data_IF_561955643113
#
_entry.id   IF_561955643113
#
_cell.length_a   1.000
_cell.length_b   1.000
_cell.length_c   1.000
_cell.angle_alpha   90.00
_cell.angle_beta   90.00
_cell.angle_gamma   90.00
#
_symmetry.space_group_name_H-M   'P 1'
#
loop_
_entity.id
_entity.type
_entity.pdbx_description
1 polymer ?
#
# COMPACT_ATOMS: atom_id res chain seq x y z
N UNK A 1 7.65 -0.60 22.59
CA UNK A 1 7.44 -1.67 21.49
C UNK A 1 6.41 -0.75 19.92
N UNK A 2 6.93 -0.33 19.26
CA UNK A 2 6.09 0.00 18.04
C UNK A 2 4.52 -0.81 17.84
N UNK A 3 3.79 0.60 17.69
CA UNK A 3 2.41 0.08 17.30
C UNK A 3 1.42 0.17 16.25
N UNK A 4 0.95 -0.30 15.36
CA UNK A 4 0.22 -0.32 13.81
C UNK A 4 -0.90 0.20 14.56
N UNK A 5 -1.43 1.49 13.96
CA UNK A 5 -2.64 1.64 14.65
C UNK A 5 -3.51 2.16 13.00
N UNK A 6 -4.81 1.23 12.29
CA UNK A 6 -5.51 1.53 11.19
C UNK A 6 -6.31 2.74 11.62
N UNK A 7 -6.13 3.82 10.40
CA UNK A 7 -6.70 5.24 10.73
C UNK A 7 -7.96 4.73 10.50
N UNK A 8 -9.50 4.58 11.24
CA UNK A 8 -10.53 4.60 10.95
C UNK A 8 -11.22 5.37 9.61
N UNK A 9 -11.87 4.29 9.06
CA UNK A 9 -12.75 5.42 7.48
C UNK A 9 -11.55 5.64 6.56
N UNK A 10 -9.93 5.65 7.01
CA UNK A 10 -9.38 5.81 5.82
C UNK A 10 -8.17 4.30 5.50
N UNK A 11 -7.68 4.28 4.25
CA UNK A 11 -6.47 2.96 4.07
C UNK A 11 -5.53 3.88 4.30
N UNK A 12 -5.48 4.19 5.20
CA UNK A 12 -4.03 4.77 5.68
C UNK A 12 -3.76 3.99 7.28
N UNK A 13 -2.52 3.65 7.65
CA UNK A 13 -1.68 2.76 8.87
C UNK A 13 -0.99 3.74 8.94
N UNK A 14 -1.01 4.14 10.69
CA UNK A 14 -0.06 5.04 11.26
C UNK A 14 0.91 3.84 11.99
N UNK A 15 2.00 4.17 12.51
CA UNK A 15 2.94 3.14 12.99
C UNK A 15 3.73 4.48 14.14
N UNK A 16 3.14 3.82 15.20
CA UNK A 16 3.69 4.66 16.75
C UNK A 16 5.11 4.05 17.08
N UNK A 17 6.09 4.55 16.75
CA UNK A 17 7.34 3.97 17.68
C UNK A 17 8.03 5.33 17.79
N UNK A 18 9.45 5.54 17.87
CA UNK A 18 10.47 6.47 18.33
C UNK A 18 9.61 8.15 17.33
N UNK A 19 9.34 7.80 16.28
CA UNK A 19 8.40 8.82 15.42
C UNK A 19 7.00 8.32 15.18
N UNK A 20 6.11 9.28 14.30
CA UNK A 20 5.22 8.55 14.28
C UNK A 20 4.80 8.69 12.55
N UNK A 21 5.16 7.71 11.76
CA UNK A 21 4.96 7.42 10.64
C UNK A 21 3.27 7.38 9.90
N UNK A 22 3.00 7.69 9.11
CA UNK A 22 1.86 7.78 8.17
C UNK A 22 2.17 6.71 6.87
N UNK A 23 1.25 5.98 6.92
CA UNK A 23 1.74 4.41 5.73
C UNK A 23 0.64 4.67 4.91
N UNK A 24 0.90 5.22 3.67
CA UNK A 24 0.05 4.74 2.18
C UNK A 24 0.64 4.12 1.04
N UNK A 25 -0.65 4.00 0.28
CA UNK A 25 -0.10 2.56 -1.00
C UNK A 25 -1.06 3.05 -1.93
N UNK A 26 -0.42 2.80 -3.12
CA UNK A 26 -0.94 2.28 -4.44
C UNK A 26 -1.76 3.66 -4.57
N UNK A 27 -1.14 4.52 -5.14
CA UNK A 27 -2.22 5.68 -5.21
C UNK A 27 -2.33 5.60 -7.10
N UNK A 28 -1.64 5.17 -8.32
CA UNK A 28 -1.66 4.74 -8.96
C UNK A 28 -2.24 6.11 -10.30
N UNK A 29 -1.66 6.76 -9.87
CA UNK A 29 -2.14 8.65 -10.37
C UNK A 29 -1.25 8.64 -11.94
N UNK A 30 -2.55 9.11 -12.58
CA UNK A 30 -2.51 8.94 -14.41
C UNK A 30 -3.31 7.96 -14.49
N UNK A 31 -4.04 6.79 -13.77
CA UNK A 31 -4.76 5.94 -14.03
C UNK A 31 -6.47 6.31 -15.14
N UNK A 32 -6.31 8.01 -15.11
CA UNK A 32 -7.64 8.08 -15.92
C UNK A 32 -7.41 8.01 -17.02
N UNK A 33 -5.89 8.07 -17.56
CA UNK A 33 -5.72 7.74 -19.18
C UNK A 33 -6.57 6.57 -19.37
N UNK A 34 -6.21 5.76 -19.20
CA UNK A 34 -6.93 4.13 -19.40
C UNK A 34 -8.02 4.13 -19.16
N UNK A 35 -9.49 5.16 -18.18
CA UNK A 35 -10.94 5.39 -18.49
C UNK A 35 -11.17 6.07 -19.42
N UNK A 36 -10.38 7.14 -20.24
CA UNK A 36 -10.49 8.21 -21.01
C UNK A 36 -10.49 7.32 -22.44
N UNK A 37 -9.71 6.41 -22.56
CA UNK A 37 -9.37 5.18 -24.01
C UNK A 37 -10.86 4.61 -23.94
N UNK A 38 -11.21 4.59 -22.64
CA UNK A 38 -13.11 3.97 -22.46
C UNK A 38 -14.55 4.83 -22.31
N UNK A 39 -13.94 6.32 -22.94
CA UNK A 39 -14.76 7.28 -23.01
C UNK A 39 -15.25 7.72 -21.45
N UNK A 40 -14.69 7.48 -20.65
CA UNK A 40 -14.94 7.97 -18.94
C UNK A 40 -13.75 8.98 -18.82
N UNK A 41 -14.39 10.11 -18.90
CA UNK A 41 -13.79 11.36 -18.32
C UNK A 41 -14.17 11.85 -16.90
N UNK A 42 -13.08 11.56 -16.08
CA UNK A 42 -13.03 12.41 -14.66
C UNK A 42 -12.55 13.78 -14.54
N UNK A 43 -12.40 14.55 -15.53
CA UNK A 43 -11.67 16.05 -15.53
C UNK A 43 -10.33 15.63 -14.92
N UNK A 44 -9.68 16.56 -15.80
CA UNK A 44 -7.99 16.98 -15.71
C UNK A 44 -7.87 16.90 -14.06
N UNK A 45 -6.70 16.49 -13.53
CA UNK A 45 -6.21 16.91 -12.16
C UNK A 45 -7.06 16.44 -11.20
N UNK A 46 -8.42 16.20 -10.87
CA UNK A 46 -9.29 16.02 -10.34
C UNK A 46 -9.19 15.00 -9.31
N UNK A 47 -8.69 14.04 -9.52
CA UNK A 47 -7.98 12.67 -8.89
C UNK A 47 -7.61 12.87 -7.53
N UNK A 48 -6.20 13.48 -8.74
CA UNK A 48 -4.69 14.26 -7.77
C UNK A 48 -5.05 14.95 -7.17
N UNK A 49 -5.93 16.33 -6.98
CA UNK A 49 -6.19 17.24 -6.09
C UNK A 49 -7.04 16.50 -5.14
N UNK A 50 -8.05 15.69 -5.47
CA UNK A 50 -9.00 14.69 -4.23
C UNK A 50 -8.22 14.26 -3.19
N UNK A 51 -7.03 12.75 -3.79
CA UNK A 51 -6.08 12.14 -3.03
C UNK A 51 -4.78 12.86 -2.25
N UNK A 52 -4.79 14.12 -2.68
CA UNK A 52 -4.12 15.40 -1.87
C UNK A 52 -4.48 15.62 -0.55
N UNK A 53 -5.70 16.31 -1.18
CA UNK A 53 -6.85 16.50 -0.23
C UNK A 53 -6.83 15.68 1.16
N UNK A 54 -7.05 14.59 0.53
CA UNK A 54 -7.70 13.33 2.15
C UNK A 54 -6.53 13.13 2.18
N UNK A 55 -5.00 12.72 2.03
CA UNK A 55 -3.69 13.15 2.29
C UNK A 55 -3.59 13.90 3.52
N UNK A 56 -4.22 15.30 3.19
CA UNK A 56 -3.95 16.86 3.67
C UNK A 56 -4.46 16.62 5.27
N UNK A 57 -6.07 16.01 4.99
CA UNK A 57 -6.77 15.34 6.04
C UNK A 57 -6.53 14.75 7.08
N UNK A 58 -5.85 13.39 6.65
CA UNK A 58 -5.23 12.79 7.49
C UNK A 58 -4.16 13.12 8.17
N UNK A 59 -3.39 14.11 7.63
CA UNK A 59 -2.07 14.70 8.23
C UNK A 59 -2.71 15.47 9.45
N UNK A 60 -3.38 16.45 9.05
CA UNK A 60 -4.16 17.28 10.32
C UNK A 60 -4.68 16.40 11.22
N UNK A 61 -5.48 15.26 11.25
CA UNK A 61 -6.42 14.77 11.83
C UNK A 61 -5.29 13.95 13.15
N UNK A 62 -4.00 13.49 12.50
CA UNK A 62 -2.95 11.92 13.09
C UNK A 62 -1.94 12.97 13.31
N UNK A 63 -1.77 14.16 13.20
CA UNK A 63 -0.21 14.51 12.91
C UNK A 63 0.96 13.82 13.02
N UNK A 64 1.55 13.29 12.13
CA UNK A 64 2.51 12.10 11.91
C UNK A 64 3.57 13.19 11.89
N UNK A 65 4.66 12.73 12.30
CA UNK A 65 6.20 13.49 11.73
C UNK A 65 6.65 13.03 10.59
N UNK A 66 6.11 12.17 10.08
CA UNK A 66 6.72 11.66 8.39
C UNK A 66 5.45 10.70 7.50
N UNK A 67 5.85 10.81 6.60
CA UNK A 67 4.73 10.34 5.50
C UNK A 67 5.48 8.98 4.55
N UNK A 68 5.31 8.11 4.47
CA UNK A 68 5.51 6.78 3.77
C UNK A 68 4.89 6.55 3.09
N UNK A 69 5.44 6.71 1.51
CA UNK A 69 4.76 6.11 0.65
C UNK A 69 5.00 4.85 0.06
N UNK A 70 4.36 3.51 -0.08
CA UNK A 70 4.47 2.39 -0.10
C UNK A 70 4.26 2.14 -1.60
N UNK A 71 4.92 2.44 -2.35
CA UNK A 71 5.33 2.69 -3.85
C UNK A 71 3.56 2.34 -4.67
N UNK A 72 3.32 2.16 -6.27
CA UNK A 72 2.96 2.51 -7.24
C UNK A 72 1.78 3.90 -7.14
N UNK A 73 3.02 4.95 -7.09
CA UNK A 73 2.55 6.48 -7.13
C UNK A 73 1.76 6.59 -8.22
N UNK A 74 2.26 5.72 -9.38
CA UNK A 74 2.16 5.88 -11.10
C UNK A 74 1.58 4.92 -11.40
N UNK A 75 0.51 4.65 -12.64
CA UNK A 75 0.04 3.80 -12.94
C UNK A 75 0.68 2.80 -14.34
N UNK A 76 1.59 3.47 -14.93
CA UNK A 76 1.89 3.58 -16.34
C UNK A 76 3.35 2.55 -15.45
N UNK A 77 3.62 0.96 -16.34
CA UNK A 77 4.47 0.16 -15.88
C UNK A 77 5.82 0.45 -16.72
N UNK A 78 5.98 0.39 -17.92
CA UNK A 78 6.55 0.22 -19.30
C UNK A 78 7.03 1.61 -19.35
N UNK A 79 6.72 3.18 -19.14
CA UNK A 79 7.08 4.52 -19.32
C UNK A 79 6.30 5.52 -18.35
N UNK A 80 6.23 6.29 -18.42
CA UNK A 80 5.86 7.34 -17.77
C UNK A 80 4.72 8.59 -19.16
N UNK A 81 3.84 8.09 -18.45
CA UNK A 81 2.60 8.85 -19.71
C UNK A 81 2.10 10.06 -19.41
N UNK A 82 1.53 10.92 -20.25
CA UNK A 82 1.77 12.44 -20.46
C UNK A 82 1.07 12.68 -18.96
N UNK A 83 -0.01 12.03 -18.84
CA UNK A 83 -0.73 12.52 -17.46
C UNK A 83 0.04 12.18 -16.41
N UNK A 84 0.70 11.36 -16.27
CA UNK A 84 1.85 11.41 -15.25
C UNK A 84 3.08 12.49 -15.32
N UNK A 85 3.41 12.77 -16.16
CA UNK A 85 4.10 13.73 -16.24
C UNK A 85 3.54 15.15 -15.62
N UNK A 86 2.05 15.41 -15.80
CA UNK A 86 1.50 16.12 -15.75
C UNK A 86 1.20 16.24 -13.93
N UNK A 87 0.56 15.05 -13.54
CA UNK A 87 0.18 14.46 -12.20
C UNK A 87 0.69 14.34 -11.27
N UNK A 88 1.90 13.64 -11.19
CA UNK A 88 2.95 12.98 -9.86
C UNK A 88 3.90 14.22 -9.61
N UNK A 89 4.59 14.88 -10.40
CA UNK A 89 4.99 16.31 -10.24
C UNK A 89 4.07 17.00 -8.87
N UNK A 90 2.99 17.62 -9.56
CA UNK A 90 2.60 18.30 -8.85
C UNK A 90 1.75 17.71 -7.20
N UNK A 91 1.65 16.24 -7.12
CA UNK A 91 0.96 15.71 -6.38
C UNK A 91 2.08 15.78 -5.40
N UNK A 92 3.35 15.66 -5.58
CA UNK A 92 4.81 15.67 -4.70
C UNK A 92 4.76 17.11 -4.55
N UNK A 93 4.53 18.27 -5.04
CA UNK A 93 4.92 19.72 -4.56
C UNK A 93 3.95 20.09 -3.69
N UNK A 94 2.53 19.33 -3.61
CA UNK A 94 1.65 19.39 -2.72
C UNK A 94 1.77 19.01 -1.17
N UNK A 95 2.65 17.79 -1.51
CA UNK A 95 2.85 16.53 -0.06
C UNK A 95 4.06 17.09 0.30
N UNK A 96 5.42 17.76 -0.42
CA UNK A 96 6.88 18.04 0.47
C UNK A 96 6.54 19.29 1.16
N UNK A 97 5.32 20.15 0.84
CA UNK A 97 5.08 21.00 1.83
C UNK A 97 4.42 20.70 3.02
N UNK A 98 4.22 19.78 3.07
CA UNK A 98 3.03 19.30 4.27
C UNK A 98 3.68 18.75 5.26
N UNK A 99 4.91 18.01 4.52
CA UNK A 99 5.39 16.90 5.53
C UNK A 99 6.88 16.05 4.97
N UNK A 100 7.56 16.00 5.69
CA UNK A 100 8.97 14.71 5.28
C UNK A 100 8.05 13.55 4.59
N UNK A 101 8.40 13.21 3.55
CA UNK A 101 8.02 11.97 2.96
C UNK A 101 9.15 11.12 2.18
N UNK A 102 8.93 9.86 2.28
CA UNK A 102 9.78 8.40 2.13
C UNK A 102 8.81 7.76 1.13
N UNK A 103 9.56 7.47 -0.31
CA UNK A 103 9.34 6.95 -1.17
C UNK A 103 10.06 5.26 -1.10
N UNK A 104 9.08 4.74 -0.67
CA UNK A 104 9.59 2.84 -1.76
C UNK A 104 8.90 2.55 -2.52
N UNK A 105 9.54 2.69 -3.65
CA UNK A 105 9.18 2.38 -5.11
C UNK A 105 8.25 0.89 -4.80
N UNK A 106 7.14 1.37 -5.83
CA UNK A 106 6.76 -0.12 -6.27
C UNK A 106 6.88 -0.65 -7.37
N UNK A 107 6.53 -1.75 -8.26
CA UNK A 107 6.73 -2.16 -9.49
C UNK A 107 6.16 -1.22 -10.91
N UNK A 108 5.46 -0.45 -10.05
CA UNK A 108 4.79 0.74 -11.51
C UNK A 108 5.79 1.55 -11.27
N UNK A 109 6.81 1.88 -10.11
CA UNK A 109 7.77 3.17 -10.05
C UNK A 109 8.57 3.22 -10.79
N UNK A 110 8.53 2.34 -12.11
CA UNK A 110 10.39 2.76 -12.96
C UNK A 110 10.23 3.92 -13.04
N UNK A 111 11.27 4.32 -13.25
CA UNK A 111 12.12 6.19 -13.41
C UNK A 111 11.03 6.97 -12.80
N UNK A 112 10.86 6.73 -11.62
CA UNK A 112 9.92 7.61 -10.46
C UNK A 112 10.85 9.03 -9.93
N UNK A 113 12.38 8.99 -10.41
CA UNK A 113 13.03 9.60 -9.95
C UNK A 113 13.08 10.63 -11.00
N UNK A 114 12.20 10.76 -11.93
CA UNK A 114 12.42 11.58 -12.66
C UNK A 114 11.16 12.58 -12.96
N UNK A 115 10.51 12.68 -11.79
CA UNK A 115 8.90 13.07 -11.65
C UNK A 115 8.85 13.01 -9.74
N UNK A 116 9.70 13.17 -8.71
CA UNK A 116 10.29 13.24 -7.68
C UNK A 116 10.74 14.76 -8.19
N UNK A 117 10.39 15.72 -6.83
CA UNK A 117 11.22 17.19 -7.04
C UNK A 117 12.51 16.81 -5.69
N UNK A 118 13.25 17.23 -5.36
CA UNK A 118 14.05 17.87 -4.26
C UNK A 118 12.88 17.45 -3.21
N UNK A 119 13.55 16.73 -1.90
CA UNK A 119 13.13 16.89 -0.40
C UNK A 119 12.17 15.71 -0.41
N UNK A 120 11.85 14.82 -1.96
CA UNK A 120 11.39 13.24 -0.74
C UNK A 120 12.74 12.64 -1.23
N UNK A 121 12.77 11.72 0.06
CA UNK A 121 13.83 10.45 0.44
C UNK A 121 13.41 9.21 -0.64
N UNK A 122 13.94 8.44 -1.11
CA UNK A 122 14.30 7.86 -2.20
C UNK A 122 14.10 6.61 -2.10
N UNK A 123 13.73 5.69 -1.11
CA UNK A 123 14.45 4.27 -0.84
C UNK A 123 14.68 3.04 -1.43
N UNK A 124 14.91 1.70 -1.21
CA UNK A 124 15.12 1.09 -2.15
C UNK A 124 13.93 0.25 -2.25
N UNK A 125 13.64 -0.28 -3.94
CA UNK A 125 12.35 -1.21 -3.58
C UNK A 125 12.15 -2.55 -2.68
N UNK A 126 12.89 -2.63 -2.49
CA UNK A 126 13.39 -3.60 -1.03
C UNK A 126 12.67 -3.42 0.12
N UNK A 127 12.34 -2.15 0.17
CA UNK A 127 11.73 -1.63 1.92
C UNK A 127 12.87 -0.67 2.37
N UNK A 128 12.47 -0.10 3.88
CA UNK A 128 13.15 0.40 4.43
C UNK A 128 12.46 -0.19 6.14
N UNK A 129 12.97 0.01 6.95
CA UNK A 129 12.91 -0.80 8.27
C UNK A 129 12.73 0.67 9.60
N UNK A 130 11.50 0.55 10.20
CA UNK A 130 11.47 1.65 11.43
C UNK A 130 10.81 0.69 12.54
N UNK A 131 11.84 0.85 13.27
CA UNK A 131 12.13 0.31 14.63
C UNK A 131 12.04 -1.42 13.95
N UNK A 132 11.23 -1.96 14.29
CA UNK A 132 11.19 -3.86 13.63
C UNK A 132 10.08 -3.98 12.76
N UNK A 133 9.37 -2.83 12.03
CA UNK A 133 8.58 -3.18 10.87
C UNK A 133 9.45 -2.98 9.82
N UNK A 134 9.61 -3.81 8.55
CA UNK A 134 9.73 -4.15 7.05
C UNK A 134 8.59 -3.07 6.53
N UNK A 135 8.94 -1.78 6.23
CA UNK A 135 7.74 -1.00 5.20
C UNK A 135 8.32 -1.49 3.57
N UNK A 136 7.79 -2.28 3.15
CA UNK A 136 7.72 -3.05 1.61
C UNK A 136 6.57 -2.54 0.39
N UNK A 137 6.76 -2.38 -0.84
CA UNK A 137 5.64 -2.59 -1.69
C UNK A 137 5.31 -4.19 -1.94
N UNK A 138 6.05 -4.93 -1.61
CA UNK A 138 5.24 -6.47 -1.73
C UNK A 138 5.82 -6.99 -2.60
N UNK A 139 6.01 -6.57 -3.96
CA UNK A 139 6.52 -7.24 -5.25
C UNK A 139 7.59 -7.68 -5.52
N UNK A 140 8.32 -7.83 -4.24
CA UNK A 140 9.47 -8.78 -4.53
C UNK A 140 9.76 -8.88 -3.27
N UNK A 141 10.65 -10.15 -2.50
CA UNK A 141 11.49 -10.78 -1.32
C UNK A 141 12.12 -9.79 -0.79
N UNK A 142 12.04 -9.53 0.24
CA UNK A 142 12.46 -8.67 1.08
C UNK A 142 14.12 -9.88 1.50
N UNK A 143 15.73 -9.21 1.61
CA UNK A 143 16.59 -9.65 1.57
C UNK A 143 16.70 -9.98 2.99
N UNK A 144 17.48 -11.19 3.51
CA UNK A 144 18.00 -12.16 4.76
C UNK A 144 18.40 -11.33 5.63
N UNK A 145 19.17 -10.22 5.38
CA UNK A 145 19.36 -8.88 6.53
C UNK A 145 18.38 -8.67 7.13
N UNK A 146 16.77 -8.63 6.82
CA UNK A 146 15.99 -7.76 7.23
C UNK A 146 15.32 -9.13 8.00
N UNK A 147 15.96 -9.81 8.59
CA UNK A 147 15.30 -11.35 9.08
C UNK A 147 14.88 -10.62 10.66
N UNK A 148 15.41 -9.32 11.63
CA UNK A 148 15.23 -9.31 12.47
C UNK A 148 13.79 -8.83 13.05
N UNK A 149 13.17 -8.24 11.68
CA UNK A 149 11.86 -7.55 11.85
C UNK A 149 10.58 -8.26 12.37
N UNK A 150 10.03 -8.19 13.23
CA UNK A 150 8.45 -8.67 13.67
C UNK A 150 7.16 -8.53 12.57
N UNK A 151 7.18 -7.42 11.89
CA UNK A 151 6.21 -7.44 10.95
C UNK A 151 6.51 -6.96 10.21
N UNK A 152 5.85 -6.87 8.39
CA UNK A 152 5.98 -6.46 7.40
C UNK A 152 4.53 -5.97 7.31
N UNK A 153 4.79 -4.70 6.88
CA UNK A 153 3.38 -3.71 6.13
C UNK A 153 3.65 -3.59 4.69
N UNK A 154 2.97 -3.97 3.59
CA UNK A 154 3.08 -3.98 1.99
C UNK A 154 2.21 -3.46 1.46
N UNK A 155 1.71 -3.18 0.24
CA UNK A 155 0.68 -2.89 -0.62
C UNK A 155 -0.10 -4.00 -1.57
N UNK A 156 0.48 -3.60 -2.90
CA UNK A 156 0.46 -4.52 -3.96
C UNK A 156 -0.74 -4.96 -4.31
N UNK A 157 -0.94 -5.64 -3.51
CA UNK A 157 -2.39 -7.28 -3.31
C UNK A 157 -3.65 -6.35 -3.76
N UNK A 158 -3.91 -5.02 -3.33
CA UNK A 158 -4.78 -4.25 -3.31
C UNK A 158 -6.13 -5.30 -2.72
N UNK A 159 -6.54 -5.82 -1.22
CA UNK A 159 -7.28 -6.31 -0.69
C UNK A 159 -8.73 -6.11 -0.60
N UNK A 160 -9.85 -6.90 -1.26
CA UNK A 160 -11.07 -6.24 -1.65
C UNK A 160 -11.37 -7.88 -1.22
N UNK A 161 -12.65 -7.74 -0.66
CA UNK A 161 -13.97 -8.80 -0.24
C UNK A 161 -14.54 -9.08 -1.23
N UNK A 162 -14.44 -10.25 -2.17
CA UNK A 162 -15.20 -10.64 -2.83
C UNK A 162 -16.58 -12.01 -2.29
N UNK A 163 -17.51 -11.52 -1.82
CA UNK A 163 -18.41 -12.88 -1.34
C UNK A 163 -19.64 -12.44 -2.01
N UNK A 164 -20.64 -13.07 -3.15
CA UNK A 164 -21.29 -12.42 -3.95
C UNK A 164 -22.74 -12.08 -2.96
N UNK A 165 -23.22 -12.96 -2.18
CA UNK A 165 -24.12 -12.52 -0.98
C UNK A 165 -24.20 -11.58 -0.27
N UNK A 166 -22.74 -11.16 0.02
CA UNK A 166 -22.09 -10.40 1.07
C UNK A 166 -22.62 -9.16 0.69
N UNK A 167 -22.95 -8.11 1.85
CA UNK A 167 -23.38 -6.58 1.56
C UNK A 167 -22.60 -6.09 1.37
N UNK A 168 -20.92 -6.70 1.77
CA UNK A 168 -19.67 -5.80 1.73
C UNK A 168 -19.13 -6.18 0.55
N UNK A 169 -19.52 -6.76 -0.37
CA UNK A 169 -19.14 -7.62 -1.79
C UNK A 169 -18.26 -6.43 -2.76
N UNK A 170 -17.16 -6.28 -2.63
CA UNK A 170 -16.09 -5.48 -3.47
C UNK A 170 -15.81 -4.25 -2.69
N UNK A 171 -16.08 -4.51 -1.17
CA UNK A 171 -15.24 -3.75 -0.17
C UNK A 171 -13.32 -3.82 -0.34
N UNK A 172 -12.99 -2.60 0.00
CA UNK A 172 -11.42 -2.48 0.66
C UNK A 172 -11.52 -2.91 1.92
N UNK A 173 -10.49 -3.79 2.26
CA UNK A 173 -10.41 -4.14 3.18
C UNK A 173 -8.52 -4.44 3.78
N UNK A 174 -8.85 -4.52 4.89
CA UNK A 174 -6.91 -4.55 5.29
C UNK A 174 -6.85 -6.17 5.73
N UNK A 175 -6.00 -6.86 5.71
CA UNK A 175 -5.42 -7.90 5.69
C UNK A 175 -4.23 -7.83 7.09
N UNK A 176 -4.19 -8.83 7.99
CA UNK A 176 -3.93 -9.16 8.82
C UNK A 176 -2.95 -10.51 8.80
N UNK A 177 -2.04 -10.92 8.82
CA UNK A 177 -1.68 -12.72 8.41
C UNK A 177 -0.26 -12.79 9.32
N UNK A 178 -0.47 -13.84 10.51
CA UNK A 178 0.57 -14.11 11.14
C UNK A 178 1.31 -15.34 10.70
N UNK A 179 1.88 -15.44 10.31
CA UNK A 179 3.08 -16.45 9.27
C UNK A 179 4.36 -17.24 10.06
N UNK A 180 4.76 -18.38 9.78
CA UNK A 180 6.38 -18.68 10.43
C UNK A 180 7.16 -18.23 9.60
N UNK A 181 8.04 -17.31 10.19
CA UNK A 181 9.19 -16.32 9.64
C UNK A 181 9.82 -17.08 9.40
N UNK A 182 10.69 -18.15 9.24
CA UNK A 182 11.67 -18.98 8.45
C UNK A 182 10.99 -19.20 6.49
N UNK A 183 9.69 -19.17 6.32
CA UNK A 183 9.41 -18.73 5.16
C UNK A 183 9.65 -17.88 4.21
N UNK A 184 9.76 -17.25 4.96
CA UNK A 184 10.16 -15.84 4.47
C UNK A 184 11.83 -15.55 4.32
N UNK A 185 12.08 -15.41 5.82
CA UNK A 185 13.71 -15.10 6.40
C UNK A 185 14.32 -16.96 6.52
N UNK A 186 14.80 -17.79 5.81
CA UNK A 186 15.26 -19.05 6.06
C UNK A 186 16.17 -19.20 7.01
N UNK A 187 17.03 -17.71 7.92
CA UNK A 187 17.64 -17.59 8.67
C UNK A 187 17.25 -17.20 10.18
N UNK A 188 16.06 -17.30 9.99
CA UNK A 188 15.40 -16.82 11.65
C UNK A 188 13.75 -17.98 11.68
N UNK A 189 13.88 -18.50 12.56
CA UNK A 189 12.47 -19.44 13.18
C UNK A 189 11.90 -18.54 14.13
N UNK A 190 10.64 -18.33 13.62
CA UNK A 190 9.61 -17.77 14.73
C UNK A 190 8.19 -17.54 14.12
N UNK A 191 7.65 -16.71 14.89
CA UNK A 191 6.35 -15.88 13.72
C UNK A 191 6.52 -14.87 12.87
N UNK A 192 5.98 -14.18 12.11
CA UNK A 192 6.05 -13.02 11.67
C UNK A 192 4.68 -12.59 11.14
N UNK A 193 4.11 -10.97 11.31
CA UNK A 193 3.19 -10.61 11.22
C UNK A 193 3.31 -9.85 9.75
N UNK A 194 2.42 -9.98 8.66
CA UNK A 194 2.43 -9.81 7.64
C UNK A 194 0.83 -8.47 7.42
N UNK A 195 0.60 -7.29 7.66
CA UNK A 195 -0.04 -6.16 6.98
C UNK A 195 -0.29 -5.91 6.07
N UNK A 196 -1.52 -6.06 4.83
CA UNK A 196 -1.52 -5.93 3.75
C UNK A 196 -2.46 -4.81 3.77
N UNK A 197 -2.12 -3.88 3.10
CA UNK A 197 -2.88 -1.89 3.08
C UNK A 197 -3.94 -2.14 2.02
N UNK A 198 -5.07 -2.04 2.24
CA UNK A 198 -5.47 -1.54 1.05
C UNK A 198 -5.13 -0.84 0.14
N UNK A 199 -5.71 -0.40 -1.20
CA UNK A 199 -4.89 0.57 -2.08
C UNK A 199 -5.56 1.86 -1.48
N UNK A 200 -4.72 2.85 -1.49
CA UNK A 200 -5.38 4.28 -1.09
C UNK A 200 -6.01 4.97 -1.79
N UNK A 201 -6.04 4.67 -3.70
CA UNK A 201 -6.85 5.09 -4.91
C UNK A 201 -8.10 4.71 -4.50
N UNK A 202 -8.80 5.18 -4.13
CA UNK A 202 -10.75 5.03 -4.41
C UNK A 202 -11.52 4.71 -5.46
N UNK A 203 -10.59 5.06 -6.92
CA UNK A 203 -11.24 4.27 -7.76
C UNK A 203 -10.02 3.37 -8.83
N UNK A 204 -9.51 2.91 -7.68
CA UNK A 204 -8.22 1.83 -8.23
C UNK A 204 -8.26 0.66 -7.78
N UNK A 205 -9.03 0.21 -7.31
CA UNK A 205 -9.40 -1.36 -7.19
C UNK A 205 -9.88 -2.10 -8.32
N UNK A 206 -10.11 -3.80 -7.91
CA UNK A 206 -10.64 -4.53 -8.48
C UNK A 206 -11.75 -5.01 -8.21
N UNK A 207 -12.80 -4.66 -9.33
CA UNK A 207 -14.66 -4.40 -8.86
C UNK A 207 -14.86 -6.04 -9.62
N UNK A 208 -14.15 -7.29 -9.91
CA UNK A 208 -14.34 -8.09 -9.92
C UNK A 208 -13.53 -9.01 -9.79
N UNK A 209 -13.43 -10.31 -9.02
CA UNK A 209 -12.94 -11.54 -8.31
C UNK A 209 -11.91 -12.00 -9.94
N UNK A 210 -10.56 -11.31 -9.70
CA UNK A 210 -9.53 -11.69 -10.53
C UNK A 210 -9.17 -13.26 -10.14
N UNK A 211 -8.83 -14.25 -10.62
CA UNK A 211 -8.15 -15.40 -10.17
C UNK A 211 -6.90 -15.77 -10.84
N UNK A 212 -5.85 -15.44 -10.33
CA UNK A 212 -4.45 -15.96 -10.76
C UNK A 212 -4.11 -17.28 -10.46
N UNK A 213 -3.27 -17.97 -10.79
CA UNK A 213 -2.79 -19.17 -10.82
C UNK A 213 -1.56 -19.10 -9.34
N UNK A 214 -0.98 -18.02 -9.08
CA UNK A 214 -0.46 -17.41 -8.10
C UNK A 214 -0.20 -16.27 -8.07
N UNK A 215 0.07 -16.18 -6.49
CA UNK A 215 -0.21 -14.89 -6.12
C UNK A 215 0.54 -13.46 -6.68
N UNK A 216 0.40 -12.70 -6.79
CA UNK A 216 1.35 -11.58 -7.96
C UNK A 216 2.24 -11.14 -6.68
N UNK A 217 2.43 -11.70 -5.72
CA UNK A 217 3.31 -11.18 -4.43
C UNK A 217 4.33 -12.69 -3.99
N UNK A 218 5.39 -12.37 -4.07
CA UNK A 218 6.25 -13.60 -3.72
C UNK A 218 6.60 -13.70 -1.77
N UNK A 219 5.94 -12.93 -1.48
CA UNK A 219 5.64 -12.57 0.08
C UNK A 219 4.68 -13.82 0.59
N UNK A 220 3.31 -13.68 -0.14
CA UNK A 220 2.28 -14.50 -0.08
C UNK A 220 2.39 -15.55 -1.18
N UNK A 221 3.03 -15.83 -1.83
CA UNK A 221 3.46 -17.40 -2.56
C UNK A 221 4.28 -18.20 -1.47
N UNK A 222 4.91 -17.46 -0.51
CA UNK A 222 5.78 -18.44 0.19
C UNK A 222 5.05 -18.52 1.87
N UNK A 223 4.13 -17.68 2.47
CA UNK A 223 4.20 -17.73 3.69
C UNK A 223 3.24 -19.04 3.71
N UNK A 224 3.17 -19.61 4.94
CA UNK A 224 3.22 -20.55 5.86
C UNK A 224 1.95 -20.21 6.49
N UNK A 225 0.77 -19.79 6.55
CA UNK A 225 -0.38 -18.86 7.31
C UNK A 225 -0.93 -19.56 8.36
N UNK A 226 -0.49 -19.19 9.85
CA UNK A 226 -0.69 -19.56 11.07
C UNK A 226 -2.60 -19.04 11.71
N UNK A 227 -2.41 -17.60 11.10
CA UNK A 227 -3.64 -16.64 11.09
C UNK A 227 -3.91 -15.76 10.80
N UNK A 228 -5.16 -15.18 10.44
CA UNK A 228 -5.31 -14.15 9.30
C UNK A 228 -6.64 -13.03 10.23
N UNK A 229 -6.54 -11.75 10.08
CA UNK A 229 -7.70 -11.13 10.27
C UNK A 229 -7.85 -10.60 8.83
N UNK A 230 -9.35 -10.11 8.60
CA UNK A 230 -9.72 -9.30 7.39
C UNK A 230 -10.54 -8.40 8.32
N UNK A 231 -10.40 -7.21 7.84
CA UNK A 231 -10.53 -6.10 8.60
C UNK A 231 -11.25 -4.89 7.65
N UNK A 232 -12.47 -4.54 7.78
CA UNK A 232 -12.56 -3.25 7.03
C UNK A 232 -12.20 -2.22 7.63
N UNK A 233 -12.48 -0.92 6.28
CA UNK A 233 -12.25 0.10 6.91
C UNK A 233 -12.71 1.15 7.76
N UNK A 234 -13.84 1.00 8.23
CA UNK A 234 -14.10 1.42 9.44
C UNK A 234 -13.34 -0.06 10.92
N UNK A 235 -13.02 -0.52 10.72
CA UNK A 235 -12.21 -1.59 12.07
C UNK A 235 -13.20 -2.61 12.18
N UNK A 236 -14.03 -2.52 11.61
CA UNK A 236 -14.99 -4.24 11.81
C UNK A 236 -14.25 -5.64 11.32
N UNK A 237 -13.61 -6.64 11.75
CA UNK A 237 -13.28 -7.74 11.54
C UNK A 237 -14.60 -8.42 11.24
N UNK A 238 -14.17 -8.87 9.70
CA UNK A 238 -15.20 -9.64 9.12
C UNK A 238 -15.19 -10.83 9.03
N UNK A 239 -13.53 -11.69 9.19
CA UNK A 239 -12.72 -12.31 8.44
C UNK A 239 -11.65 -12.82 9.17
N UNK A 240 -11.27 -14.08 8.85
CA UNK A 240 -9.97 -14.87 9.25
C UNK A 240 -9.31 -15.98 8.16
N UNK A 241 -8.38 -16.67 8.81
CA UNK A 241 -7.70 -17.17 8.02
C UNK A 241 -8.32 -18.14 6.54
N UNK A 242 -9.85 -18.34 6.81
CA UNK A 242 -10.62 -19.59 6.23
C UNK A 242 -11.31 -18.60 4.75
N UNK A 243 -10.75 -17.36 5.18
CA UNK A 243 -11.68 -16.18 4.40
C UNK A 243 -10.81 -15.62 3.21
N UNK A 244 -9.63 -15.92 3.18
CA UNK A 244 -8.19 -15.19 3.05
C UNK A 244 -8.35 -15.15 1.44
N UNK A 245 -8.85 -16.74 0.61
CA UNK A 245 -8.85 -17.20 -0.55
C UNK A 245 -10.07 -16.23 -1.63
N UNK A 246 -11.01 -14.99 -0.31
CA UNK A 246 -11.95 -13.98 -1.19
C UNK A 246 -11.21 -13.15 -0.85
N UNK A 247 -10.13 -12.68 -0.66
CA UNK A 247 -9.16 -11.17 -0.75
C UNK A 247 -8.21 -11.15 -1.38
N UNK A 248 -7.44 -11.98 -1.30
CA UNK A 248 -6.01 -12.19 -1.56
C UNK A 248 -5.64 -13.30 -2.52
#
# INVERSE_FOLDING_TARGET
MVQTKIIPRYPALMIEGTEKSLVITDLHLGFESNLSLNNVFLGKNKTVAEITKEIEKIIKKTKPDSLVLLGDIKSGIKSITKTEWETVPIFFESITKLIDTILVPGNHDANIEKLIPNGITLASSKGIIIDDILLTHGHTLPPENFSQVNTIVMGHIHPVFFQKESLINGERVWVSIKCKKQKIFHSKSGELEVIILPSFNRYFYTTQKKFYKKSISPIIEKMDVIQAKIVTLDGTIIGNEQLLSSVI
#
